data_IF_914296983796
#
_entry.id   IF_914296983796
#
_cell.length_a   1.000
_cell.length_b   1.000
_cell.length_c   1.000
_cell.angle_alpha   90.00
_cell.angle_beta   90.00
_cell.angle_gamma   90.00
#
_symmetry.space_group_name_H-M   'P 1'
#
loop_
_entity.id
_entity.type
_entity.pdbx_description
1 polymer ?
#
# COMPACT_ATOMS: atom_id res chain seq x y z
N UNK A 1 14.16 -5.25 14.07
CA UNK A 1 13.30 -6.39 13.96
C UNK A 1 12.95 -7.20 15.17
N UNK A 2 11.91 -7.56 15.45
CA UNK A 2 11.32 -7.59 16.91
C UNK A 2 9.80 -7.01 16.70
N UNK A 3 8.74 -7.82 17.71
CA UNK A 3 7.81 -7.40 18.48
C UNK A 3 7.77 -6.34 19.10
N UNK A 4 6.65 -5.04 18.32
CA UNK A 4 6.20 -4.28 19.07
C UNK A 4 4.96 -4.04 20.11
N UNK A 5 4.53 -4.12 21.28
CA UNK A 5 3.30 -4.26 22.50
C UNK A 5 3.36 -2.91 22.77
N UNK A 6 1.78 -2.80 23.17
CA UNK A 6 1.46 -1.48 24.20
C UNK A 6 0.87 -2.34 25.09
N UNK A 7 1.62 -1.85 26.50
CA UNK A 7 1.69 -1.96 27.78
C UNK A 7 0.21 -1.09 28.21
N UNK A 8 -0.78 -2.29 28.65
CA UNK A 8 -1.89 -1.49 29.06
C UNK A 8 -3.21 -1.68 28.43
N UNK A 9 -3.54 -0.83 28.19
CA UNK A 9 -4.83 -0.47 26.89
C UNK A 9 -4.51 -0.46 25.97
N UNK A 10 -5.01 -0.87 25.18
CA UNK A 10 -4.63 -1.05 23.49
C UNK A 10 -4.75 0.55 22.86
N UNK A 11 -3.87 0.51 22.45
CA UNK A 11 -3.95 2.07 21.46
C UNK A 11 -2.99 1.79 20.28
N UNK A 12 -3.31 2.63 18.90
CA UNK A 12 -2.85 2.66 18.03
C UNK A 12 -1.42 3.09 18.11
N UNK A 13 -0.15 2.13 16.98
CA UNK A 13 0.69 2.62 17.20
C UNK A 13 1.21 2.94 15.66
N UNK A 14 2.13 4.00 16.11
CA UNK A 14 2.65 4.95 15.21
C UNK A 14 4.05 4.73 15.05
N UNK A 15 4.91 4.00 14.02
CA UNK A 15 6.00 4.20 14.09
C UNK A 15 6.75 5.14 12.73
N UNK A 16 7.19 6.45 13.29
CA UNK A 16 7.78 7.42 11.99
C UNK A 16 9.32 7.33 12.42
N UNK A 17 9.56 7.62 11.19
CA UNK A 17 11.02 8.55 10.81
C UNK A 17 11.19 8.69 9.51
N UNK A 18 11.57 9.89 9.14
CA UNK A 18 11.51 10.35 7.72
C UNK A 18 12.88 9.91 6.83
N UNK A 19 13.83 9.56 7.67
CA UNK A 19 14.64 8.56 6.79
C UNK A 19 14.93 7.35 6.48
N UNK A 20 13.41 6.59 6.33
CA UNK A 20 13.40 5.84 6.14
C UNK A 20 12.99 4.56 7.27
N UNK A 21 12.09 3.41 7.26
CA UNK A 21 12.05 2.39 7.93
C UNK A 21 12.16 1.07 7.21
N UNK A 22 13.12 0.15 7.89
CA UNK A 22 13.21 -1.59 7.20
C UNK A 22 12.26 -2.16 8.40
N UNK A 23 11.76 -2.55 7.71
CA UNK A 23 10.88 -3.98 8.56
C UNK A 23 11.23 -5.26 8.14
N UNK A 24 11.77 -6.09 8.99
CA UNK A 24 12.52 -7.67 8.79
C UNK A 24 12.37 -8.26 9.96
N UNK A 25 11.04 -9.11 9.91
CA UNK A 25 10.62 -9.94 10.70
C UNK A 25 9.75 -8.92 11.94
N UNK A 26 9.18 -8.12 11.81
CA UNK A 26 8.30 -6.87 12.58
C UNK A 26 6.89 -7.67 12.91
N UNK A 27 6.67 -7.15 14.25
CA UNK A 27 5.53 -7.75 14.44
C UNK A 27 4.72 -6.48 15.65
N UNK A 28 3.55 -6.69 15.99
CA UNK A 28 2.64 -5.63 16.39
C UNK A 28 1.63 -6.38 17.49
N UNK A 29 1.67 -5.90 19.04
CA UNK A 29 1.00 -6.82 19.99
C UNK A 29 -0.04 -5.48 20.74
N UNK A 30 -0.75 -6.31 20.95
CA UNK A 30 -1.96 -5.02 21.69
C UNK A 30 -2.22 -3.97 21.13
N UNK A 31 -2.57 -4.09 20.16
CA UNK A 31 -2.61 -2.84 18.78
C UNK A 31 -3.96 -3.25 17.95
N UNK A 32 -5.44 -2.47 17.83
CA UNK A 32 -6.02 -2.39 16.78
C UNK A 32 -5.66 -2.12 15.52
N UNK A 33 -4.85 -1.22 15.07
CA UNK A 33 -3.79 -0.12 14.23
C UNK A 33 -2.56 0.27 14.20
N UNK A 34 -1.56 -0.50 13.60
CA UNK A 34 -0.13 0.08 13.02
C UNK A 34 0.42 1.02 12.02
N UNK A 35 0.93 2.11 12.04
CA UNK A 35 0.80 2.60 10.87
C UNK A 35 3.30 3.05 10.81
N UNK A 36 3.26 2.02 9.96
CA UNK A 36 4.94 2.82 9.57
C UNK A 36 4.78 3.91 9.00
N UNK A 37 5.62 5.04 9.02
CA UNK A 37 5.19 6.12 7.92
C UNK A 37 7.36 6.73 7.93
N UNK A 38 7.07 7.48 7.14
CA UNK A 38 8.05 8.25 6.58
C UNK A 38 7.78 9.69 6.70
N UNK A 39 6.74 10.02 7.18
CA UNK A 39 5.93 11.32 7.17
C UNK A 39 6.30 11.67 8.37
N UNK A 40 6.33 12.92 8.97
CA UNK A 40 6.16 13.98 10.03
C UNK A 40 4.66 13.80 10.18
N UNK A 41 4.83 13.31 11.67
CA UNK A 41 3.59 13.50 12.40
C UNK A 41 3.01 14.77 12.53
N UNK A 42 1.91 15.43 12.17
CA UNK A 42 1.36 17.08 12.33
C UNK A 42 0.36 16.70 13.26
N UNK A 43 0.43 17.75 14.53
CA UNK A 43 -0.17 17.90 15.83
C UNK A 43 -1.29 19.06 15.33
N UNK A 44 -2.64 18.92 15.61
CA UNK A 44 -3.56 19.64 16.00
C UNK A 44 -3.83 19.84 17.10
N UNK A 45 -3.25 20.21 18.57
CA UNK A 45 -3.27 20.56 19.86
C UNK A 45 -2.98 19.27 20.08
N UNK A 46 -3.67 18.01 21.06
CA UNK A 46 -3.54 16.68 21.12
C UNK A 46 -3.69 16.05 19.90
N UNK A 47 -4.26 15.94 19.22
CA UNK A 47 -5.10 15.10 18.53
C UNK A 47 -4.02 15.26 16.80
N UNK A 48 -3.63 13.76 16.59
CA UNK A 48 -2.53 13.70 15.57
C UNK A 48 -3.99 13.89 14.03
N UNK A 49 -3.10 15.27 13.10
CA UNK A 49 -3.94 15.37 12.11
C UNK A 49 -3.57 14.68 11.17
N UNK A 50 -2.19 14.68 10.75
CA UNK A 50 -1.62 14.09 9.32
C UNK A 50 -0.28 13.92 9.36
N UNK A 51 0.33 12.90 8.73
CA UNK A 51 1.54 13.21 8.49
C UNK A 51 1.62 13.35 7.17
N UNK A 52 2.89 14.29 6.98
CA UNK A 52 3.54 15.14 6.11
C UNK A 52 4.69 14.77 5.69
N UNK A 53 4.61 14.03 4.46
CA UNK A 53 5.87 12.92 3.65
C UNK A 53 6.26 13.56 2.51
N UNK A 54 7.51 14.07 2.50
CA UNK A 54 8.45 14.34 1.88
C UNK A 54 9.62 13.49 1.52
N UNK A 55 9.70 12.35 1.92
CA UNK A 55 10.39 11.38 1.30
C UNK A 55 10.64 10.25 1.78
N UNK A 56 11.94 9.49 2.03
CA UNK A 56 12.25 8.36 2.25
C UNK A 56 11.20 6.64 1.95
N UNK A 57 12.13 5.46 2.29
CA UNK A 57 11.59 4.32 1.73
C UNK A 57 10.92 3.58 2.74
N UNK A 58 10.07 2.56 2.82
CA UNK A 58 9.58 1.54 3.81
C UNK A 58 10.08 0.32 3.46
N UNK A 59 10.81 -0.50 3.86
CA UNK A 59 11.07 -1.80 3.22
C UNK A 59 10.64 -2.33 4.28
N UNK A 60 9.95 -3.87 3.26
CA UNK A 60 9.59 -4.98 4.28
C UNK A 60 10.19 -6.10 3.40
N UNK A 61 11.17 -6.88 4.19
CA UNK A 61 12.13 -7.85 3.77
C UNK A 61 12.43 -8.62 5.04
N UNK A 62 13.12 -9.98 4.55
CA UNK A 62 13.35 -11.09 5.03
C UNK A 62 12.36 -12.22 5.76
N UNK A 63 11.83 -12.29 6.54
CA UNK A 63 10.58 -12.64 7.30
C UNK A 63 9.65 -12.08 6.97
N UNK A 64 8.30 -13.17 6.55
CA UNK A 64 7.05 -12.54 6.33
C UNK A 64 6.80 -11.82 7.26
N UNK A 65 5.92 -10.86 7.20
CA UNK A 65 5.04 -9.25 8.02
C UNK A 65 3.93 -9.97 8.21
N UNK A 66 3.54 -10.70 9.25
CA UNK A 66 2.34 -11.19 9.67
C UNK A 66 1.45 -10.05 10.35
N UNK A 67 0.82 -9.12 10.21
CA UNK A 67 -0.07 -8.20 11.01
C UNK A 67 -1.63 -8.55 10.88
N UNK A 68 -2.18 -9.61 10.96
CA UNK A 68 -3.25 -10.64 10.12
C UNK A 68 -4.16 -10.15 11.98
N UNK A 69 -3.45 -9.85 13.27
CA UNK A 69 -3.83 -9.59 14.71
C UNK A 69 -4.58 -8.69 14.76
N UNK A 70 -3.94 -7.26 13.62
CA UNK A 70 -4.22 -6.26 13.66
C UNK A 70 -6.14 -6.03 12.74
N UNK A 71 -6.46 -4.64 13.11
CA UNK A 71 -7.70 -4.89 12.50
C UNK A 71 -7.28 -3.80 10.65
N UNK A 72 -6.06 -2.70 11.03
CA UNK A 72 -5.39 -2.59 9.89
C UNK A 72 -4.38 -1.76 10.48
N UNK A 73 -3.87 -1.96 9.16
CA UNK A 73 -2.20 -2.12 8.83
C UNK A 73 -1.85 -0.87 7.95
N UNK A 74 -0.92 0.60 7.81
CA UNK A 74 -0.57 1.39 7.02
C UNK A 74 0.77 1.30 6.72
N UNK A 75 1.22 1.47 5.68
CA UNK A 75 2.29 2.03 4.93
C UNK A 75 2.39 3.29 4.62
N UNK A 76 2.30 4.85 5.29
CA UNK A 76 2.30 6.05 4.54
C UNK A 76 4.17 6.48 4.32
N UNK A 77 4.19 6.76 3.09
CA UNK A 77 5.79 6.82 2.63
C UNK A 77 5.79 7.36 1.18
N UNK A 78 7.17 7.93 0.83
CA UNK A 78 7.34 8.54 -0.83
C UNK A 78 7.25 7.51 -1.68
N UNK A 79 8.38 6.01 -0.61
CA UNK A 79 8.21 4.74 -1.81
C UNK A 79 8.11 3.37 -0.88
N UNK A 80 7.75 2.52 -1.27
CA UNK A 80 7.49 1.20 -0.95
C UNK A 80 8.58 0.08 -1.45
N UNK A 81 9.26 -0.88 -0.93
CA UNK A 81 9.67 -1.79 -1.58
C UNK A 81 9.00 -3.04 -0.78
N UNK A 82 8.89 -4.01 -0.62
CA UNK A 82 7.70 -5.44 -0.32
C UNK A 82 8.94 -6.36 -0.94
N UNK A 83 9.24 -6.95 -0.43
CA UNK A 83 10.65 -8.45 -0.80
C UNK A 83 10.43 -9.52 0.54
N UNK A 84 8.88 -9.40 1.02
CA UNK A 84 8.88 -10.35 1.86
C UNK A 84 6.73 -10.50 1.89
N UNK A 85 6.23 -11.59 2.25
CA UNK A 85 4.98 -11.77 2.24
C UNK A 85 4.21 -11.04 3.32
N UNK A 86 3.32 -10.13 2.44
CA UNK A 86 2.70 -9.30 3.96
C UNK A 86 1.23 -9.60 4.21
N UNK A 87 0.94 -10.09 5.01
CA UNK A 87 -0.34 -10.34 5.91
C UNK A 87 -1.18 -9.81 6.51
N UNK A 88 -2.59 -9.14 6.54
CA UNK A 88 -2.84 -7.97 6.82
C UNK A 88 -4.96 -8.67 7.11
N UNK A 89 -5.40 -7.85 7.68
CA UNK A 89 -6.92 -7.90 7.87
C UNK A 89 -7.36 -6.50 6.32
N UNK A 90 -6.50 -5.34 7.02
CA UNK A 90 -7.35 -4.10 5.96
C UNK A 90 -5.76 -3.72 5.87
N UNK A 91 -5.11 -3.54 4.36
CA UNK A 91 -3.64 -3.21 4.65
C UNK A 91 -3.96 -1.56 3.31
N UNK A 92 -3.29 -0.95 3.47
CA UNK A 92 -3.13 0.10 3.28
C UNK A 92 -1.69 0.76 2.65
N UNK A 93 -1.59 1.07 1.65
CA UNK A 93 -0.14 1.85 1.17
C UNK A 93 -0.03 2.94 0.63
N UNK A 94 -0.12 4.13 0.81
CA UNK A 94 -0.04 5.48 0.55
C UNK A 94 1.61 6.16 0.22
N UNK A 95 1.29 5.91 -1.29
CA UNK A 95 2.71 6.79 -1.70
C UNK A 95 2.51 8.22 -2.31
N UNK A 96 3.96 8.68 -2.12
CA UNK A 96 4.09 9.99 -2.79
C UNK A 96 3.91 10.79 -2.06
N UNK A 97 4.78 12.63 -2.63
CA UNK A 97 5.08 13.33 -1.75
C UNK A 97 3.42 13.97 -0.86
N UNK A 98 2.83 13.47 0.11
CA UNK A 98 1.59 14.16 0.12
C UNK A 98 1.67 14.81 1.87
N UNK A 99 0.38 15.25 1.74
CA UNK A 99 0.02 15.57 3.22
C UNK A 99 -1.39 14.48 3.26
N UNK A 100 -0.90 13.54 4.62
CA UNK A 100 -2.12 12.35 4.51
C UNK A 100 -2.88 12.23 5.90
N UNK A 101 -4.17 12.36 5.44
CA UNK A 101 -4.85 12.23 6.91
C UNK A 101 -4.61 11.26 7.62
N UNK A 102 -4.49 11.37 8.98
CA UNK A 102 -3.99 10.32 10.04
C UNK A 102 -4.95 9.08 9.92
N UNK A 103 -6.47 10.01 9.88
CA UNK A 103 -7.66 8.38 10.06
C UNK A 103 -8.03 7.76 8.89
N UNK A 104 -8.35 9.14 8.11
CA UNK A 104 -9.17 8.30 6.57
C UNK A 104 -7.93 7.83 5.71
N UNK A 105 -6.73 8.52 5.51
CA UNK A 105 -5.33 8.30 4.44
C UNK A 105 -5.83 9.05 3.26
N UNK A 106 -6.53 10.13 3.29
CA UNK A 106 -6.92 10.70 2.68
C UNK A 106 -5.50 11.38 2.22
N UNK A 107 -5.04 11.40 0.83
CA UNK A 107 -3.94 12.10 0.41
C UNK A 107 -4.03 13.11 -0.14
N UNK A 108 -3.41 14.34 -0.18
CA UNK A 108 -3.74 15.86 -1.10
C UNK A 108 -1.75 15.34 -1.05
N UNK A 109 -1.35 15.60 -2.32
CA UNK A 109 0.03 15.74 -3.21
C UNK A 109 0.56 17.34 -2.81
N UNK A 110 1.67 17.13 -2.36
CA UNK A 110 2.58 18.24 -1.87
C UNK A 110 3.39 18.88 -2.89
N UNK A 111 3.37 20.29 -3.11
CA UNK A 111 4.20 21.35 -4.30
C UNK A 111 5.89 20.10 -4.43
N UNK A 112 6.11 19.98 -5.67
CA UNK A 112 7.57 19.64 -5.84
C UNK A 112 8.57 20.36 -5.44
N UNK A 113 9.37 19.76 -5.06
CA UNK A 113 10.82 20.46 -3.82
C UNK A 113 11.98 20.12 -4.59
N UNK A 114 11.57 19.83 -5.78
CA UNK A 114 12.95 19.44 -6.91
C UNK A 114 14.11 17.97 -6.16
N UNK A 115 13.45 17.66 -5.48
CA UNK A 115 14.06 16.26 -5.30
C UNK A 115 13.57 14.92 -6.11
N UNK A 116 14.39 14.43 -6.50
CA UNK A 116 14.59 13.87 -7.56
C UNK A 116 13.28 12.78 -7.41
N UNK A 117 12.68 12.24 -7.86
CA UNK A 117 11.42 10.94 -7.88
C UNK A 117 12.04 9.54 -7.82
N UNK A 118 11.35 8.75 -7.00
CA UNK A 118 11.67 7.34 -7.42
C UNK A 118 11.29 6.95 -8.47
N UNK A 119 12.05 5.59 -8.92
CA UNK A 119 11.46 5.28 -10.13
C UNK A 119 10.07 4.63 -10.01
N UNK A 120 9.90 4.02 -8.57
CA UNK A 120 8.76 3.10 -8.61
C UNK A 120 7.80 3.77 -7.47
N UNK A 121 6.75 3.86 -7.16
CA UNK A 121 5.87 4.03 -5.49
C UNK A 121 5.77 3.02 -5.09
N UNK A 122 5.79 2.05 -5.77
CA UNK A 122 5.81 0.83 -5.13
C UNK A 122 6.23 -0.42 -5.68
N UNK A 123 7.21 -1.06 -5.04
CA UNK A 123 8.17 -2.56 -5.99
C UNK A 123 7.69 -3.24 -5.34
N UNK A 124 7.18 -4.04 -5.55
CA UNK A 124 7.30 -5.64 -4.62
C UNK A 124 7.90 -6.48 -5.63
N UNK A 125 8.47 -7.09 -5.26
CA UNK A 125 9.37 -8.54 -5.80
C UNK A 125 8.43 -9.74 -5.63
N UNK A 126 8.56 -10.60 -6.39
CA UNK A 126 7.89 -11.54 -6.59
C UNK A 126 7.94 -12.54 -5.29
N UNK A 127 8.58 -12.59 -4.20
CA UNK A 127 8.65 -12.59 -2.80
C UNK A 127 7.72 -11.94 -1.78
N UNK A 128 7.36 -10.55 -2.47
CA UNK A 128 6.35 -9.65 -1.82
C UNK A 128 5.22 -10.05 -2.17
N UNK A 129 4.55 -10.95 -2.20
CA UNK A 129 3.23 -11.30 -2.21
C UNK A 129 2.53 -10.56 -0.74
N UNK A 130 1.41 -10.11 -1.59
CA UNK A 130 0.21 -9.37 -0.43
C UNK A 130 -1.14 -9.85 -0.04
N UNK A 131 -1.75 -10.47 1.24
CA UNK A 131 -2.89 -11.51 1.47
C UNK A 131 -3.47 -10.64 2.40
N UNK A 132 -4.32 -10.14 2.03
CA UNK A 132 -5.24 -9.21 3.11
C UNK A 132 -6.93 -9.11 3.13
N UNK A 133 -7.55 -8.93 3.91
CA UNK A 133 -8.95 -8.71 3.93
C UNK A 133 -9.10 -8.15 2.70
N UNK A 134 -8.50 -6.76 2.71
CA UNK A 134 -8.87 -6.12 1.80
C UNK A 134 -7.84 -5.43 1.37
N UNK A 135 -7.64 -4.51 0.72
CA UNK A 135 -6.12 -3.95 0.10
C UNK A 135 -6.34 -2.56 -0.36
N UNK A 136 -5.43 -1.59 -0.50
CA UNK A 136 -5.69 -0.26 -0.97
C UNK A 136 -4.58 0.12 -1.43
N UNK A 137 -4.18 0.01 -2.11
CA UNK A 137 -2.82 0.62 -3.09
C UNK A 137 -2.86 2.09 -3.56
N UNK A 138 -2.04 3.16 -3.49
CA UNK A 138 -2.41 4.67 -3.76
C UNK A 138 -0.78 5.31 -3.84
N UNK A 139 -0.72 5.70 -5.20
CA UNK A 139 0.43 6.62 -5.31
C UNK A 139 0.20 7.80 -6.32
N UNK A 140 0.60 8.92 -5.45
CA UNK A 140 0.17 10.18 -5.96
C UNK A 140 1.05 11.01 -7.07
N UNK A 141 2.07 10.44 -6.98
CA UNK A 141 2.96 11.42 -7.57
C UNK A 141 3.45 11.09 -9.10
N UNK A 142 3.08 11.90 -10.38
CA UNK A 142 3.05 11.83 -11.81
C UNK A 142 4.15 11.35 -12.24
N UNK A 143 3.84 10.01 -12.94
CA UNK A 143 5.01 9.45 -13.43
C UNK A 143 5.86 8.46 -13.15
N UNK A 144 5.44 8.24 -12.03
CA UNK A 144 6.03 7.39 -10.80
C UNK A 144 5.36 5.93 -11.07
N UNK A 145 5.90 4.88 -11.16
CA UNK A 145 4.63 3.62 -11.11
C UNK A 145 5.21 2.77 -10.22
N UNK A 146 4.08 1.51 -10.27
CA UNK A 146 3.99 0.58 -9.46
C UNK A 146 4.24 -0.78 -10.08
N UNK A 147 5.11 -1.89 -9.64
CA UNK A 147 4.96 -2.59 -9.90
C UNK A 147 4.99 -3.64 -8.96
N UNK A 148 3.92 -4.28 -9.28
CA UNK A 148 3.47 -5.23 -8.15
C UNK A 148 3.90 -6.82 -8.92
N UNK A 149 5.00 -7.52 -8.72
CA UNK A 149 5.63 -8.87 -9.24
C UNK A 149 5.13 -10.29 -7.93
N UNK A 150 4.74 -9.94 -6.99
CA UNK A 150 4.36 -10.78 -6.53
C UNK A 150 2.85 -11.14 -6.17
N UNK A 151 2.28 -11.94 -5.52
CA UNK A 151 0.62 -12.36 -5.99
C UNK A 151 -0.16 -11.06 -5.11
N UNK A 152 -1.23 -11.05 -5.04
CA UNK A 152 -2.14 -10.16 -4.22
C UNK A 152 -3.55 -10.83 -4.23
N UNK A 153 -3.61 -11.05 -2.83
CA UNK A 153 -5.03 -11.64 -2.51
C UNK A 153 -5.76 -10.73 -1.59
N UNK A 154 -6.99 -10.17 -1.67
CA UNK A 154 -8.03 -9.82 -0.97
C UNK A 154 -9.12 -11.04 -1.03
N UNK A 155 -8.72 -11.30 0.57
CA UNK A 155 -9.57 -12.44 1.15
C UNK A 155 -11.10 -12.25 0.98
N UNK A 156 -11.73 -10.89 1.72
CA UNK A 156 -12.95 -11.03 2.17
C UNK A 156 -13.25 -9.58 1.68
N UNK A 157 -12.86 -8.59 0.91
CA UNK A 157 -13.14 -7.31 0.18
C UNK A 157 -12.54 -7.29 -1.10
N UNK A 158 -11.94 -5.87 -0.97
CA UNK A 158 -12.00 -5.24 -2.33
C UNK A 158 -10.42 -5.06 -2.71
N UNK A 159 -10.02 -4.71 -3.89
CA UNK A 159 -8.37 -4.75 -4.48
C UNK A 159 -8.60 -3.31 -4.77
N UNK A 160 -8.10 -2.40 -4.44
CA UNK A 160 -8.19 -0.88 -4.85
C UNK A 160 -7.03 -0.65 -4.81
N UNK A 161 -6.77 -0.02 -6.58
CA UNK A 161 -5.20 0.83 -7.02
C UNK A 161 -5.30 2.19 -7.04
N UNK A 162 -5.06 3.09 -7.17
CA UNK A 162 -4.60 4.64 -7.29
C UNK A 162 -3.37 4.65 -8.03
N UNK A 163 -2.65 4.42 -9.69
CA UNK A 163 -1.54 4.71 -9.28
C UNK A 163 -1.08 6.22 -10.54
N UNK A 164 -0.27 7.09 -10.32
CA UNK A 164 -0.26 8.24 -10.90
C UNK A 164 0.63 7.85 -12.35
N UNK A 165 1.22 6.95 -12.18
CA UNK A 165 2.49 6.10 -13.43
C UNK A 165 1.77 4.89 -13.74
N UNK A 166 2.58 4.47 -14.50
CA UNK A 166 2.36 2.92 -14.98
C UNK A 166 2.40 2.04 -13.99
N UNK A 167 1.49 0.91 -13.81
CA UNK A 167 1.14 0.28 -12.98
C UNK A 167 1.40 -1.09 -13.90
N UNK A 168 1.80 -2.08 -13.51
CA UNK A 168 2.48 -3.25 -13.43
C UNK A 168 2.24 -4.76 -12.55
N UNK A 169 1.34 -5.09 -13.15
CA UNK A 169 0.54 -6.41 -11.97
C UNK A 169 0.54 -7.28 -12.33
N UNK A 170 1.34 -8.47 -11.48
CA UNK A 170 1.26 -9.88 -11.61
C UNK A 170 0.50 -10.44 -11.82
N UNK A 171 -0.40 -11.61 -10.65
CA UNK A 171 -1.62 -12.13 -10.47
C UNK A 171 -2.14 -11.37 -9.04
N UNK A 172 -3.58 -10.91 -9.59
CA UNK A 172 -3.76 -10.00 -8.19
C UNK A 172 -6.22 -11.14 -8.00
N UNK A 173 -6.26 -11.16 -7.30
CA UNK A 173 -7.46 -11.96 -6.79
C UNK A 173 -8.71 -11.22 -5.40
N UNK A 174 -9.59 -10.99 -6.09
CA UNK A 174 -10.39 -10.54 -5.03
C UNK A 174 -11.77 -11.11 -4.61
N UNK A 175 -11.62 -10.95 -3.43
CA UNK A 175 -13.27 -11.81 -2.94
C UNK A 175 -14.70 -10.94 -3.44
N UNK A 176 -14.33 -9.50 -3.39
CA UNK A 176 -15.13 -8.02 -3.61
C UNK A 176 -14.66 -7.62 -4.74
N UNK A 177 -14.58 -6.31 -4.72
CA UNK A 177 -14.44 -5.73 -6.30
C UNK A 177 -13.34 -5.45 -6.51
N UNK A 178 -12.98 -5.38 -8.25
CA UNK A 178 -11.08 -5.09 -8.44
C UNK A 178 -11.26 -3.56 -8.94
N UNK A 179 -10.95 -2.54 -8.51
CA UNK A 179 -10.50 -1.00 -8.95
C UNK A 179 -9.50 -0.67 -8.90
N UNK A 180 -9.13 -0.67 -10.41
CA UNK A 180 -7.27 0.17 -10.60
C UNK A 180 -7.93 1.44 -11.68
N UNK A 181 -6.86 2.47 -11.20
CA UNK A 181 -7.15 3.43 -12.37
C UNK A 181 -5.45 3.47 -11.96
N UNK A 182 -5.10 3.94 -13.56
CA UNK A 182 -3.57 4.25 -13.49
C UNK A 182 -3.31 4.81 -15.18
N UNK A 183 -1.90 5.74 -15.06
CA UNK A 183 -1.68 6.37 -15.96
C UNK A 183 -1.45 5.26 -17.44
N UNK A 184 -0.83 3.96 -17.29
CA UNK A 184 -1.17 2.98 -18.24
C UNK A 184 -1.58 1.65 -17.58
N UNK A 185 -1.76 0.65 -17.97
CA UNK A 185 -1.94 -1.13 -17.24
C UNK A 185 -1.82 -1.96 -17.96
N UNK A 186 -0.39 -2.63 -17.32
CA UNK A 186 0.26 -4.03 -17.35
C UNK A 186 -0.61 -4.95 -16.98
N UNK A 187 -1.13 -5.75 -17.18
CA UNK A 187 -1.56 -7.08 -16.57
C UNK A 187 -0.98 -8.32 -16.97
N UNK A 188 0.26 -8.51 -16.21
CA UNK A 188 1.44 -9.82 -16.36
C UNK A 188 0.50 -11.21 -16.05
N UNK A 189 -0.39 -11.21 -15.48
CA UNK A 189 -0.71 -12.54 -14.65
C UNK A 189 -2.67 -13.28 -15.09
N UNK A 190 -2.86 -13.64 -13.83
CA UNK A 190 -4.50 -13.61 -14.14
C UNK A 190 -5.06 -12.90 -13.06
N UNK A 191 -6.09 -12.19 -13.83
CA UNK A 191 -6.92 -11.15 -13.16
C UNK A 191 -8.12 -11.48 -12.25
N UNK A 192 -8.42 -11.83 -11.19
CA UNK A 192 -10.01 -11.93 -11.01
C UNK A 192 -10.41 -11.54 -9.95
N UNK A 193 -11.89 -11.05 -10.00
CA UNK A 193 -12.83 -10.64 -9.16
C UNK A 193 -14.06 -11.45 -8.57
N UNK A 194 -14.14 -11.50 -7.54
CA UNK A 194 -15.30 -12.10 -7.36
C UNK A 194 -16.81 -11.43 -7.13
N UNK A 195 -16.07 -10.14 -7.38
CA UNK A 195 -17.64 -9.04 -7.69
C UNK A 195 -17.72 -8.67 -9.38
N UNK A 196 -17.44 -6.97 -9.20
CA UNK A 196 -17.12 -6.62 -10.51
C UNK A 196 -15.21 -5.71 -10.39
N UNK A 197 -14.82 -6.35 -11.72
CA UNK A 197 -13.38 -5.62 -12.12
C UNK A 197 -14.10 -4.38 -12.97
N UNK A 198 -13.29 -3.17 -12.24
CA UNK A 198 -13.36 -1.63 -13.53
C UNK A 198 -11.41 -1.58 -13.58
N UNK A 199 -10.83 -1.03 -14.90
CA UNK A 199 -10.01 -1.10 -14.83
C UNK A 199 -9.84 -0.10 -15.62
N UNK A 200 -9.25 1.22 -15.30
CA UNK A 200 -9.28 2.72 -16.26
C UNK A 200 -7.82 2.82 -16.19
N UNK A 201 -7.27 3.11 -17.69
CA UNK A 201 -5.67 3.10 -17.76
C UNK A 201 -6.27 4.71 -18.86
N UNK A 202 -5.47 5.95 -18.43
CA UNK A 202 -5.68 7.04 -19.90
C UNK A 202 -4.63 6.83 -20.64
N UNK A 203 -4.12 5.95 -21.11
CA UNK A 203 -3.22 5.52 -22.04
C UNK A 203 -3.41 4.32 -22.66
N UNK A 204 -2.61 3.50 -22.17
CA UNK A 204 -2.58 1.75 -22.53
C UNK A 204 -2.85 0.99 -22.19
N UNK A 205 -3.28 -0.21 -22.34
CA UNK A 205 -3.80 -1.00 -21.40
C UNK A 205 -3.37 -2.58 -21.89
N UNK A 206 -2.24 -3.45 -21.82
CA UNK A 206 -2.05 -4.81 -22.45
C UNK A 206 -2.71 -5.86 -21.27
N UNK A 207 -3.38 -6.41 -22.08
CA UNK A 207 -3.43 -7.85 -20.70
C UNK A 207 -3.09 -8.92 -21.26
N UNK A 208 -2.34 -9.52 -20.97
CA UNK A 208 -0.87 -11.03 -21.25
C UNK A 208 -1.74 -11.94 -20.96
N UNK A 209 -2.27 -12.42 -20.13
CA UNK A 209 -2.94 -13.40 -19.48
C UNK A 209 -4.95 -13.62 -19.48
N UNK A 210 -5.26 -14.07 -18.10
CA UNK A 210 -6.74 -13.53 -18.20
C UNK A 210 -7.37 -12.39 -16.99
N UNK A 211 -8.35 -11.78 -17.86
CA UNK A 211 -8.82 -10.96 -16.43
C UNK A 211 -10.64 -11.74 -16.63
N UNK A 212 -10.68 -11.70 -15.83
CA UNK A 212 -12.57 -11.97 -15.01
C UNK A 212 -13.17 -11.26 -14.10
N UNK A 213 -14.33 -11.64 -13.94
CA UNK A 213 -15.00 -10.91 -12.98
C UNK A 213 -16.26 -11.78 -13.22
N UNK A 214 -16.92 -12.11 -11.60
CA UNK A 214 -18.03 -12.90 -11.47
C UNK A 214 -19.44 -12.14 -12.31
N UNK A 215 -19.31 -11.14 -12.06
CA UNK A 215 -20.35 -10.20 -11.93
C UNK A 215 -20.18 -8.97 -13.28
N UNK A 216 -19.51 -8.09 -12.99
CA UNK A 216 -19.36 -7.27 -14.48
C UNK A 216 -17.53 -6.73 -14.68
N UNK A 217 -17.33 -6.35 -15.99
CA UNK A 217 -15.98 -6.38 -16.30
C UNK A 217 -16.39 -4.55 -17.02
#
# INVERSE_FOLDING_TARGET
AGYTEVAGQSARVIVANPHGITCQGCGFINTPRATLTTGKPIMDGQRLERFQVDGGDIVVEGAELNVGNLEQFDLITRSAKLNAKLYAKNLNIVTGRNDVQADSLQATPRAADGSEKPQLAIDSSALGGMYAGAIRLVGTEQGVGVKLAGDMAASGGDIRIDASGKLSLAQASSQGDLKIAAQAVELNGKTYAGGSAQIRSAEELVNRQSLAARERI
#
